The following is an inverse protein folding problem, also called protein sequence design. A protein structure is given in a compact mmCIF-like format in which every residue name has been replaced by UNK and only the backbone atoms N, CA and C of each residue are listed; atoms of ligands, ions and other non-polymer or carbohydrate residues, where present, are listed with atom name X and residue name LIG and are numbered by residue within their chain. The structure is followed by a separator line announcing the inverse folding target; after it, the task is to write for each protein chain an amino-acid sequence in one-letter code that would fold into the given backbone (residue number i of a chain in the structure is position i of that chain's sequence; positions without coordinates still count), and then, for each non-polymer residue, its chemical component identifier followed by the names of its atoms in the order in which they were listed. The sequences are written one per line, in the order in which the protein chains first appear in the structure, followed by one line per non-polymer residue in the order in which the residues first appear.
data_IF_405962295514
#
_entry.id   IF_405962295514
#
_cell.length_a   1.000
_cell.length_b   1.000
_cell.length_c   1.000
_cell.angle_alpha   90.00
_cell.angle_beta   90.00
_cell.angle_gamma   90.00
#
_symmetry.space_group_name_H-M   'P 1'
#
loop_
_entity.id
_entity.type
_entity.pdbx_description
1 polymer ?
#
# COMPACT_ATOMS: atom_id res chain seq x y z
N UNK A 1 -0.67 -14.38 5.39
CA UNK A 1 -0.04 -12.56 5.71
C UNK A 1 -0.89 -11.42 5.37
N UNK A 2 -1.30 -10.73 6.17
CA UNK A 2 -2.14 -9.88 6.21
C UNK A 2 -1.02 -8.14 6.31
N UNK A 3 -1.58 -7.34 6.00
CA UNK A 3 -1.25 -5.90 5.92
C UNK A 3 -1.46 -5.26 7.55
N UNK A 4 -0.52 -4.69 7.73
CA UNK A 4 -1.02 -3.79 9.01
C UNK A 4 -0.89 -2.51 8.84
N UNK A 5 0.11 -1.75 7.92
CA UNK A 5 0.61 -0.63 7.72
C UNK A 5 0.62 -0.74 6.12
N UNK A 6 0.37 0.77 5.80
CA UNK A 6 1.11 1.12 4.31
C UNK A 6 1.93 2.71 4.31
N UNK A 7 2.78 2.84 3.94
CA UNK A 7 3.85 4.00 3.94
C UNK A 7 3.25 4.55 2.53
N UNK A 8 2.22 5.37 2.00
CA UNK A 8 1.84 5.52 0.41
C UNK A 8 3.13 6.17 -0.28
N UNK A 9 3.46 7.00 0.72
CA UNK A 9 4.63 8.18 0.02
C UNK A 9 6.26 7.73 0.07
N UNK A 10 6.22 6.16 0.21
CA UNK A 10 7.55 5.43 -0.04
C UNK A 10 7.83 3.84 -0.91
N UNK A 11 5.62 3.79 -1.08
CA UNK A 11 5.09 2.94 -1.61
C UNK A 11 5.42 1.56 -1.30
N UNK A 12 5.42 1.54 0.16
CA UNK A 12 5.67 0.06 0.67
C UNK A 12 4.76 -0.41 2.09
N UNK A 13 4.37 -1.46 2.21
CA UNK A 13 3.38 -2.29 3.06
C UNK A 13 4.33 -3.29 4.18
N UNK A 14 3.92 -3.16 4.89
CA UNK A 14 4.24 -3.38 6.54
C UNK A 14 3.37 -4.44 6.97
N UNK A 15 3.84 -6.02 6.48
CA UNK A 15 3.19 -7.40 7.17
C UNK A 15 2.86 -7.47 8.47
N UNK A 16 2.08 -8.11 8.67
CA UNK A 16 1.81 -8.97 10.18
C UNK A 16 3.10 -9.63 10.33
N UNK A 17 3.87 -9.96 9.55
CA UNK A 17 4.97 -10.44 10.14
C UNK A 17 6.65 -9.84 10.24
N UNK A 18 6.08 -8.30 9.94
CA UNK A 18 7.08 -7.32 10.41
C UNK A 18 8.08 -7.22 9.27
N UNK A 19 7.58 -7.75 8.37
CA UNK A 19 8.52 -7.76 7.06
C UNK A 19 7.52 -6.36 6.01
N UNK A 20 8.59 -5.73 5.33
CA UNK A 20 8.33 -4.35 4.64
C UNK A 20 8.45 -5.29 3.13
N UNK A 21 7.40 -5.14 2.30
CA UNK A 21 7.33 -5.30 1.26
C UNK A 21 6.41 -4.17 0.02
N UNK A 22 7.32 -4.08 -1.14
CA UNK A 22 7.48 -2.83 -2.15
C UNK A 22 6.15 -2.91 -2.61
N UNK A 23 5.22 -1.87 -2.66
CA UNK A 23 3.97 -1.89 -3.68
C UNK A 23 4.14 -1.30 -5.34
N UNK A 24 3.40 -2.40 -5.59
CA UNK A 24 3.91 -2.35 -7.27
C UNK A 24 2.85 -1.59 -8.07
N UNK A 25 1.52 -1.18 -7.86
CA UNK A 25 0.46 -0.44 -7.81
C UNK A 25 -0.54 0.39 -7.28
N UNK A 26 -0.55 1.73 -7.55
CA UNK A 26 -1.22 1.89 -6.66
C UNK A 26 -2.95 2.83 -7.56
N UNK A 27 -3.89 2.33 -6.87
CA UNK A 27 -5.44 2.49 -7.95
C UNK A 27 -5.91 3.78 -6.87
N UNK A 28 -6.67 4.79 -7.87
CA UNK A 28 -7.28 6.10 -7.46
C UNK A 28 -9.11 5.28 -7.14
N UNK A 29 -9.74 6.39 -6.22
CA UNK A 29 -11.13 5.67 -6.43
C UNK A 29 -11.99 5.44 -7.67
N UNK A 30 -11.58 5.66 -8.86
CA UNK A 30 -12.19 5.42 -9.95
C UNK A 30 -11.74 3.83 -10.47
N UNK A 31 -10.15 3.17 -9.77
CA UNK A 31 -9.91 1.79 -10.18
C UNK A 31 -8.83 2.00 -11.14
N UNK A 32 -8.38 3.70 -11.35
CA UNK A 32 -7.18 4.04 -12.50
C UNK A 32 -5.73 4.18 -11.49
N UNK A 33 -4.94 3.40 -12.20
CA UNK A 33 -3.49 3.65 -11.91
C UNK A 33 -2.90 4.59 -11.81
N UNK A 34 -2.37 5.36 -10.26
CA UNK A 34 -2.06 6.73 -10.07
C UNK A 34 -0.84 6.26 -9.08
N UNK A 35 -0.49 7.65 -8.79
CA UNK A 35 0.64 8.43 -7.89
C UNK A 35 -0.08 8.12 -6.54
N UNK A 36 1.30 8.37 -5.71
CA UNK A 36 0.89 8.50 -4.20
C UNK A 36 0.53 10.01 -3.42
N UNK A 37 1.32 10.78 -4.36
CA UNK A 37 -0.20 12.05 -4.65
C UNK A 37 -0.85 12.09 -5.09
N UNK A 38 -1.71 10.81 -5.49
CA UNK A 38 -3.27 11.27 -6.15
C UNK A 38 -4.19 10.75 -5.05
N UNK A 39 -4.26 10.52 -4.06
CA UNK A 39 -5.20 9.80 -3.11
C UNK A 39 -5.72 8.17 -3.51
N UNK A 40 -4.48 7.42 -3.26
CA UNK A 40 -4.68 5.93 -3.50
C UNK A 40 -5.80 5.35 -2.56
N UNK A 41 -6.65 4.61 -3.34
CA UNK A 41 -7.62 3.89 -2.55
C UNK A 41 -7.82 2.13 -2.90
N UNK A 42 -6.74 2.13 -3.34
CA UNK A 42 -6.18 0.56 -2.80
C UNK A 42 -4.77 0.16 -3.96
N UNK A 43 -4.68 -1.13 -3.51
CA UNK A 43 -2.87 -1.53 -4.32
C UNK A 43 -2.85 -2.67 -4.32
N UNK A 44 -2.07 -3.00 -5.02
CA UNK A 44 -0.93 -4.55 -5.71
C UNK A 44 0.26 -4.31 -4.66
N UNK A 45 0.59 -5.65 -4.51
CA UNK A 45 2.13 -5.38 -3.67
C UNK A 45 2.00 -7.35 -4.17
N UNK A 46 3.53 -7.41 -4.61
CA UNK A 46 3.79 -8.71 -4.55
C UNK A 46 4.45 -9.32 -3.43
N UNK A 47 4.49 -10.31 -2.68
CA UNK A 47 4.93 -10.94 -1.48
C UNK A 47 5.89 -11.86 -1.89
N UNK A 48 7.36 -12.08 -0.90
CA UNK A 48 8.16 -12.75 -1.06
C UNK A 48 8.37 -14.23 -1.59
N UNK A 49 6.67 -15.00 -1.13
CA UNK A 49 6.88 -16.33 -1.57
C UNK A 49 5.93 -15.97 -3.33
N UNK A 50 6.29 -15.18 -3.67
CA UNK A 50 6.07 -14.72 -5.35
C UNK A 50 4.57 -14.50 -5.45
N UNK A 51 3.39 -14.66 -4.72
CA UNK A 51 1.90 -14.70 -4.40
C UNK A 51 2.03 -13.09 -4.31
N UNK A 52 0.62 -12.32 -5.22
CA UNK A 52 0.25 -11.30 -4.98
C UNK A 52 -0.99 -11.17 -4.30
N UNK A 53 -0.81 -9.80 -3.33
CA UNK A 53 -1.66 -9.01 -2.67
C UNK A 53 -1.77 -7.94 -3.21
N UNK A 54 -3.63 -7.53 -2.75
CA UNK A 54 -4.30 -6.28 -3.04
C UNK A 54 -5.24 -6.15 -2.21
N UNK A 55 -5.27 -4.68 -1.83
CA UNK A 55 -5.80 -4.61 -0.52
C UNK A 55 -6.36 -3.02 -0.61
N UNK A 56 -7.15 -2.52 0.08
CA UNK A 56 -8.16 -1.20 -0.12
C UNK A 56 -7.52 -0.56 1.02
N UNK A 57 -7.57 0.78 0.41
CA UNK A 57 -6.95 2.19 1.24
C UNK A 57 -8.42 2.30 1.89
N UNK A 58 -8.86 2.08 3.23
CA UNK A 58 -9.84 2.52 3.34
C UNK A 58 -9.51 3.61 4.55
N UNK A 59 -8.73 4.18 4.45
CA UNK A 59 -8.91 6.01 5.05
C UNK A 59 -6.94 5.75 5.42
N UNK A 60 -6.62 6.98 6.23
CA UNK A 60 -5.13 7.18 6.21
C UNK A 60 -4.62 8.76 6.62
N UNK A 61 -4.24 9.23 7.71
CA UNK A 61 -4.06 10.09 8.28
C UNK A 61 -2.67 10.49 8.11
N UNK A 62 -2.43 12.39 7.88
CA UNK A 62 -1.11 12.53 7.19
C UNK A 62 0.05 13.02 8.77
N UNK A 63 0.32 11.77 8.66
CA UNK A 63 1.31 12.30 9.94
C UNK A 63 2.47 13.10 9.98
N UNK A 64 2.57 13.90 10.19
CA UNK A 64 4.48 14.90 10.30
C UNK A 64 5.40 14.44 12.01
N UNK A 65 6.27 13.85 11.39
CA UNK A 65 6.90 13.26 12.18
C UNK A 65 7.90 14.78 13.15
N UNK A 66 7.87 14.75 14.27
CA UNK A 66 8.98 15.45 14.54
C UNK A 66 9.95 15.90 15.12
#
# INVERSE_FOLDING_TARGET
MDIEAINLRQGIALTDTGETVPIDTLFDADGDECSAGDDPRAFIAQLPDGTWLSARVDGYEAVTLQ
#
